data_IF_729964543787
#
_entry.id   IF_729964543787
#
_cell.length_a   1.000
_cell.length_b   1.000
_cell.length_c   1.000
_cell.angle_alpha   90.00
_cell.angle_beta   90.00
_cell.angle_gamma   90.00
#
_symmetry.space_group_name_H-M   'P 1'
#
loop_
_entity.id
_entity.type
_entity.pdbx_description
1 polymer ?
#
# COMPACT_ATOMS: atom_id res chain seq x y z
N UNK A 1 27.41 17.58 8.27
CA UNK A 1 27.75 16.23 7.87
C UNK A 1 26.91 14.55 7.94
N UNK A 2 25.63 14.88 8.25
CA UNK A 2 24.57 13.97 8.30
C UNK A 2 23.83 14.11 7.03
N UNK A 3 23.91 14.86 6.17
CA UNK A 3 23.75 14.82 4.90
C UNK A 3 24.36 14.38 3.17
N UNK A 4 25.22 13.42 4.00
CA UNK A 4 26.09 12.73 2.40
C UNK A 4 26.04 11.37 3.32
N UNK A 5 25.11 10.56 3.97
CA UNK A 5 24.73 9.57 4.34
C UNK A 5 25.22 8.28 4.85
N UNK A 6 25.98 9.75 6.03
CA UNK A 6 25.89 9.11 7.12
C UNK A 6 25.16 8.43 8.16
N UNK A 7 24.78 7.45 8.55
CA UNK A 7 23.85 6.77 9.51
C UNK A 7 23.87 7.60 10.91
N UNK A 8 25.10 7.72 11.43
CA UNK A 8 24.50 8.43 12.79
C UNK A 8 26.06 9.64 13.21
N UNK A 9 26.42 9.95 14.06
CA UNK A 9 27.48 10.77 14.45
C UNK A 9 27.90 10.52 15.67
N UNK A 10 29.11 9.99 16.33
CA UNK A 10 29.86 10.14 17.38
C UNK A 10 30.34 10.80 17.74
N UNK A 11 30.39 11.83 18.63
CA UNK A 11 31.06 12.67 19.27
C UNK A 11 32.70 12.24 20.15
N UNK A 12 33.78 12.61 20.46
CA UNK A 12 34.83 12.10 21.47
C UNK A 12 34.19 12.66 22.71
N UNK A 13 34.90 11.96 23.68
CA UNK A 13 35.29 10.78 23.50
C UNK A 13 34.50 9.78 23.69
N UNK A 14 35.24 8.54 22.86
CA UNK A 14 34.34 7.67 22.03
C UNK A 14 33.50 6.81 23.32
N UNK A 15 31.80 6.84 23.83
CA UNK A 15 31.35 5.72 24.73
C UNK A 15 31.28 4.68 23.81
N UNK A 16 31.60 3.44 24.34
CA UNK A 16 31.77 2.09 23.58
C UNK A 16 30.19 1.58 23.73
N UNK A 17 29.72 1.73 24.54
CA UNK A 17 28.02 1.09 24.88
C UNK A 17 27.71 2.10 23.71
N UNK A 18 27.90 3.23 23.47
CA UNK A 18 26.51 4.09 22.30
C UNK A 18 27.13 3.57 20.71
N UNK A 19 28.90 3.18 20.59
CA UNK A 19 28.87 2.52 19.52
C UNK A 19 28.40 1.25 18.79
N UNK A 20 28.69 0.18 20.35
CA UNK A 20 28.03 -0.66 19.80
C UNK A 20 26.52 -0.67 19.83
N UNK A 21 25.45 0.31 20.29
CA UNK A 21 24.06 0.83 20.03
C UNK A 21 23.83 1.30 18.54
N UNK A 22 24.35 2.04 17.73
CA UNK A 22 24.80 2.77 16.67
C UNK A 22 24.73 1.53 16.02
N UNK A 23 25.87 0.83 16.15
CA UNK A 23 26.37 0.21 14.90
C UNK A 23 25.07 -1.47 14.79
N UNK A 24 24.31 -1.65 16.14
CA UNK A 24 23.20 -3.13 16.09
C UNK A 24 22.05 -1.95 15.35
N UNK A 25 21.93 -0.89 15.84
CA UNK A 25 20.45 -0.36 14.98
C UNK A 25 21.00 -0.19 13.54
N UNK A 26 22.47 0.05 12.67
CA UNK A 26 22.17 0.43 11.49
C UNK A 26 22.62 -0.65 10.79
N UNK A 27 22.95 -2.06 11.41
CA UNK A 27 22.81 -3.40 10.84
C UNK A 27 21.19 -3.96 10.54
N UNK A 28 20.41 -3.89 12.02
CA UNK A 28 18.73 -3.60 11.68
C UNK A 28 18.11 -2.83 10.90
N UNK A 29 18.83 -1.56 10.79
CA UNK A 29 17.76 -0.40 9.84
C UNK A 29 18.48 -1.44 8.32
N UNK A 30 19.60 -1.63 7.78
CA UNK A 30 19.91 -2.27 6.55
C UNK A 30 19.20 -4.14 6.44
N UNK A 31 19.07 -4.55 7.55
CA UNK A 31 18.69 -5.80 6.90
C UNK A 31 16.91 -6.08 7.25
N UNK A 32 15.93 -4.98 7.66
CA UNK A 32 14.72 -4.29 6.88
C UNK A 32 14.43 -4.05 6.13
N UNK A 33 15.76 -2.96 5.95
CA UNK A 33 15.42 -2.24 4.09
C UNK A 33 15.71 -3.73 2.92
N UNK A 34 16.63 -4.38 3.48
CA UNK A 34 16.78 -5.45 2.53
C UNK A 34 15.71 -6.61 2.20
N UNK A 35 15.33 -6.81 3.31
CA UNK A 35 14.08 -7.77 3.81
C UNK A 35 12.68 -7.51 2.83
N UNK A 36 13.00 -6.18 3.26
CA UNK A 36 11.71 -5.09 2.30
C UNK A 36 11.71 -4.78 1.12
N UNK A 37 12.65 -4.33 0.47
CA UNK A 37 13.34 -4.59 -0.78
C UNK A 37 12.90 -5.99 -1.47
N UNK A 38 13.24 -7.37 -0.85
CA UNK A 38 12.94 -8.62 -1.35
C UNK A 38 12.01 -9.08 -1.69
N UNK A 39 11.00 -8.18 -0.43
CA UNK A 39 9.44 -8.31 0.03
C UNK A 39 8.73 -7.87 -1.80
N UNK A 40 9.03 -6.63 -1.70
CA UNK A 40 8.54 -5.59 -2.92
C UNK A 40 8.94 -6.21 -4.07
N UNK A 41 10.42 -7.32 -4.50
CA UNK A 41 10.78 -7.68 -5.23
C UNK A 41 9.97 -8.82 -5.97
N UNK A 42 9.37 -9.45 -5.11
CA UNK A 42 8.45 -10.54 -4.71
C UNK A 42 7.04 -10.44 -5.39
N UNK A 43 7.12 -9.21 -4.88
CA UNK A 43 5.19 -8.60 -5.03
C UNK A 43 5.44 -8.12 -6.70
N UNK A 44 6.62 -7.94 -7.19
CA UNK A 44 6.46 -6.88 -8.11
C UNK A 44 6.00 -8.12 -9.64
N UNK A 45 5.47 -9.12 -9.43
CA UNK A 45 4.38 -10.05 -10.61
C UNK A 45 3.32 -8.65 -11.47
N UNK A 46 3.96 -8.37 -12.21
CA UNK A 46 3.00 -7.76 -12.99
C UNK A 46 1.49 -8.27 -13.60
N UNK A 47 0.41 -8.30 -12.34
CA UNK A 47 -0.98 -8.39 -12.77
C UNK A 47 -0.87 -8.03 -14.26
N UNK A 48 -0.81 -8.41 -15.34
CA UNK A 48 -1.36 -8.05 -16.42
C UNK A 48 -2.76 -8.87 -16.66
N UNK A 49 -3.42 -7.87 -17.08
CA UNK A 49 -4.83 -9.14 -17.23
C UNK A 49 -4.78 -10.00 -18.47
N UNK A 50 -4.88 -11.20 -18.41
CA UNK A 50 -4.75 -12.77 -19.49
C UNK A 50 -5.94 -12.21 -20.49
N UNK A 51 -5.91 -12.23 -21.52
CA UNK A 51 -6.67 -12.53 -22.77
C UNK A 51 -6.45 -12.19 -23.81
N UNK A 52 -7.19 -12.66 -25.04
CA UNK A 52 -6.76 -12.07 -26.96
C UNK A 52 -8.32 -11.31 -27.39
N UNK A 53 -9.03 -11.39 -26.76
CA UNK A 53 -10.52 -11.37 -27.08
C UNK A 53 -10.67 -9.22 -27.12
N UNK A 54 -11.54 -9.18 -28.04
CA UNK A 54 -11.56 -7.14 -28.20
C UNK A 54 -12.04 -6.82 -27.41
N UNK A 55 -12.67 -7.41 -25.97
CA UNK A 55 -12.86 -6.92 -24.79
C UNK A 55 -12.12 -6.50 -24.26
N UNK A 56 -11.20 -8.07 -23.84
CA UNK A 56 -9.96 -7.60 -23.22
C UNK A 56 -8.95 -6.94 -23.48
N UNK A 57 -8.97 -6.10 -25.04
CA UNK A 57 -7.80 -5.61 -25.39
C UNK A 57 -8.34 -4.03 -25.04
N UNK A 58 -10.14 -3.78 -25.04
CA UNK A 58 -10.16 -2.29 -25.30
C UNK A 58 -10.31 -1.99 -23.83
N UNK A 59 -10.77 -3.28 -22.65
CA UNK A 59 -10.41 -2.75 -21.28
C UNK A 59 -9.14 -2.52 -20.58
N UNK A 60 -7.94 -2.96 -20.93
CA UNK A 60 -6.52 -2.88 -20.58
C UNK A 60 -6.31 -1.47 -21.27
N UNK A 61 -6.87 -1.05 -22.48
CA UNK A 61 -6.36 0.65 -23.54
C UNK A 61 -7.08 1.07 -22.56
N UNK A 62 -8.54 1.02 -21.99
CA UNK A 62 -9.72 2.06 -20.99
C UNK A 62 -8.43 2.11 -19.77
N UNK A 63 -8.43 1.31 -19.37
CA UNK A 63 -7.33 1.27 -17.59
C UNK A 63 -6.10 2.04 -17.70
N UNK A 64 -4.94 1.98 -18.97
CA UNK A 64 -3.79 2.70 -19.43
C UNK A 64 -4.59 4.21 -19.45
N UNK A 65 -5.56 4.31 -20.03
CA UNK A 65 -5.85 5.94 -19.97
C UNK A 65 -5.93 6.64 -18.64
N UNK A 66 -6.85 6.10 -17.88
CA UNK A 66 -7.74 5.97 -16.74
C UNK A 66 -6.43 6.74 -15.76
N UNK A 67 -5.37 5.48 -15.89
CA UNK A 67 -4.10 5.45 -15.42
C UNK A 67 -3.07 6.54 -14.74
N UNK A 68 -3.06 7.37 -15.82
CA UNK A 68 -2.90 8.96 -15.78
C UNK A 68 -3.30 9.98 -14.89
N UNK A 69 -4.80 9.67 -14.21
CA UNK A 69 -5.40 10.38 -13.41
C UNK A 69 -5.55 10.19 -12.24
N UNK A 70 -5.74 11.09 -11.83
CA UNK A 70 -6.10 11.02 -9.85
C UNK A 70 -7.64 11.18 -9.85
N UNK A 71 -8.42 10.17 -9.94
CA UNK A 71 -9.65 9.87 -9.91
C UNK A 71 -9.94 8.41 -9.38
N UNK A 72 -10.92 8.29 -8.10
CA UNK A 72 -11.40 7.06 -7.81
C UNK A 72 -12.03 6.10 -8.86
N UNK A 73 -12.09 5.38 -9.10
CA UNK A 73 -12.15 4.05 -10.36
C UNK A 73 -13.24 3.25 -9.82
N UNK A 74 -14.39 3.03 -9.79
CA UNK A 74 -15.33 1.40 -9.77
C UNK A 74 -14.80 0.23 -10.74
N UNK A 75 -14.72 -0.73 -10.14
CA UNK A 75 -14.34 -1.71 -11.31
C UNK A 75 -15.69 -2.59 -10.75
N UNK A 76 -16.46 -2.85 -11.65
CA UNK A 76 -17.70 -3.54 -11.60
C UNK A 76 -17.59 -5.29 -12.61
N UNK A 77 -18.21 -5.87 -12.33
CA UNK A 77 -18.46 -7.28 -12.75
C UNK A 77 -18.16 -8.41 -11.97
N UNK A 78 -19.10 -9.94 -12.66
CA UNK A 78 -19.01 -10.81 -11.85
C UNK A 78 -17.85 -11.16 -10.67
N UNK A 79 -18.05 -12.22 -9.94
CA UNK A 79 -16.96 -13.02 -9.34
C UNK A 79 -16.13 -13.93 -10.11
N UNK A 80 -14.85 -13.81 -9.63
CA UNK A 80 -14.08 -14.06 -10.82
C UNK A 80 -13.13 -13.53 -12.12
N UNK A 81 -13.80 -12.73 -12.40
CA UNK A 81 -13.48 -11.54 -13.44
C UNK A 81 -12.47 -11.16 -13.70
N UNK A 82 -11.62 -11.02 -12.50
CA UNK A 82 -10.47 -10.13 -12.09
C UNK A 82 -10.42 -9.30 -12.30
N UNK A 83 -11.17 -8.51 -11.29
CA UNK A 83 -11.00 -7.11 -11.09
C UNK A 83 -10.12 -6.50 -10.09
N UNK A 84 -9.64 -7.53 -9.21
CA UNK A 84 -8.23 -7.27 -8.45
C UNK A 84 -6.84 -7.19 -9.55
N UNK A 85 -7.11 -8.46 -10.80
CA UNK A 85 -6.12 -7.99 -11.59
C UNK A 85 -6.32 -6.48 -12.34
N UNK A 86 -7.17 -5.79 -12.98
CA UNK A 86 -7.03 -5.04 -13.43
C UNK A 86 -7.02 -3.85 -12.56
N UNK A 87 -7.12 -3.75 -11.12
CA UNK A 87 -6.91 -2.63 -10.12
C UNK A 87 -5.19 -2.55 -10.18
N UNK A 88 -4.82 -3.85 -10.13
CA UNK A 88 -2.87 -4.31 -10.03
C UNK A 88 -2.46 -3.35 -11.50
N UNK A 89 -3.49 -3.76 -12.28
CA UNK A 89 -2.81 -3.31 -13.75
C UNK A 89 -2.84 -1.75 -13.72
N UNK A 90 -3.57 -1.69 -13.50
CA UNK A 90 -4.18 0.42 -13.16
C UNK A 90 -2.79 0.83 -12.12
N UNK A 91 -2.48 0.15 -11.28
CA UNK A 91 -1.78 1.31 -10.05
C UNK A 91 -0.31 0.92 -10.86
N UNK A 92 -0.04 -0.21 -11.32
CA UNK A 92 1.50 -0.12 -11.83
C UNK A 92 1.65 0.41 -12.86
N UNK A 93 0.82 0.93 -13.69
CA UNK A 93 0.74 1.92 -14.99
C UNK A 93 0.29 3.82 -14.49
N UNK A 94 0.25 3.60 -12.99
CA UNK A 94 0.08 5.57 -12.35
C UNK A 94 1.56 5.79 -12.11
N UNK A 95 1.26 6.96 -11.73
CA UNK A 95 2.35 7.48 -10.92
C UNK A 95 2.46 7.63 -10.37
N UNK A 96 1.40 6.61 -9.40
CA UNK A 96 1.41 5.95 -7.82
C UNK A 96 1.89 4.29 -7.73
N UNK A 97 2.62 3.71 -8.76
CA UNK A 97 3.62 2.69 -9.30
C UNK A 97 4.37 1.79 -8.42
N UNK A 98 4.96 3.35 -7.61
CA UNK A 98 6.55 2.93 -6.69
C UNK A 98 5.37 2.83 -5.41
N UNK A 99 4.53 3.42 -4.54
CA UNK A 99 3.69 3.57 -3.62
C UNK A 99 3.20 2.09 -3.27
N UNK A 100 2.71 2.19 -2.20
CA UNK A 100 2.31 0.81 -1.73
C UNK A 100 1.19 0.35 -2.61
N UNK A 101 0.44 -0.62 -2.90
CA UNK A 101 -0.96 -1.29 -3.42
C UNK A 101 -1.64 -1.94 -1.93
N UNK A 102 -2.40 -1.55 -1.71
CA UNK A 102 -3.14 -2.04 -0.20
C UNK A 102 -4.64 -2.58 -0.91
N UNK A 103 -4.31 -3.85 -0.09
CA UNK A 103 -5.30 -4.63 -0.60
C UNK A 103 -6.45 -5.08 0.90
N UNK A 104 -7.68 -4.32 0.39
CA UNK A 104 -8.75 -5.17 1.85
C UNK A 104 -10.00 -5.23 1.59
N UNK A 105 -10.46 -6.51 1.56
CA UNK A 105 -11.46 -7.52 1.21
C UNK A 105 -12.43 -6.75 2.79
N UNK A 106 -13.69 -5.55 1.81
CA UNK A 106 -14.54 -5.38 3.16
C UNK A 106 -15.72 -6.39 3.42
N UNK A 107 -15.66 -7.41 2.91
CA UNK A 107 -16.84 -8.14 2.73
C UNK A 107 -15.85 -8.99 4.45
N UNK A 108 -14.84 -9.11 4.42
CA UNK A 108 -13.80 -10.09 5.26
C UNK A 108 -13.79 -9.45 6.27
N UNK A 109 -13.47 -8.34 6.55
CA UNK A 109 -13.36 -7.19 8.00
C UNK A 109 -14.86 -7.65 8.85
N UNK A 110 -15.10 -7.55 10.17
CA UNK A 110 -15.68 -7.68 11.19
C UNK A 110 -16.76 -6.21 11.19
N UNK A 111 -18.02 -5.96 11.07
CA UNK A 111 -18.58 -4.46 10.87
C UNK A 111 -17.86 -3.94 12.05
N UNK A 112 -17.73 -4.38 12.89
CA UNK A 112 -17.44 -3.27 13.97
C UNK A 112 -16.47 -2.89 14.21
N UNK A 113 -14.98 -3.89 13.30
CA UNK A 113 -13.80 -3.19 13.29
C UNK A 113 -13.54 -2.67 11.88
N UNK A 114 -14.23 -2.44 10.86
CA UNK A 114 -14.22 -2.27 9.59
C UNK A 114 -13.58 -0.41 9.86
N UNK A 115 -14.48 0.55 10.40
CA UNK A 115 -13.71 1.63 10.79
C UNK A 115 -12.50 1.83 11.06
N UNK A 116 -12.48 0.88 12.27
CA UNK A 116 -10.67 0.82 13.09
C UNK A 116 -9.88 0.05 12.37
N UNK A 117 -10.18 -0.39 10.92
CA UNK A 117 -8.95 -1.12 9.90
C UNK A 117 -8.50 -0.17 9.28
N UNK A 118 -9.65 0.34 8.25
CA UNK A 118 -9.47 1.51 7.41
C UNK A 118 -9.22 2.55 7.82
N UNK A 119 -9.32 3.09 9.16
CA UNK A 119 -9.10 4.43 9.22
C UNK A 119 -7.83 4.60 10.05
N UNK A 120 -7.60 3.50 11.33
CA UNK A 120 -6.96 3.56 12.27
C UNK A 120 -7.53 4.08 13.58
N UNK A 121 -6.74 3.65 14.96
CA UNK A 121 -6.94 4.56 15.99
C UNK A 121 -5.92 4.71 16.94
N UNK A 122 -6.28 5.67 17.51
CA UNK A 122 -5.32 6.33 18.43
C UNK A 122 -5.84 5.97 19.86
N UNK A 123 -5.07 5.12 21.02
CA UNK A 123 -5.52 5.22 22.42
C UNK A 123 -4.39 5.46 23.13
N UNK A 124 -4.44 6.38 24.07
CA UNK A 124 -3.16 7.54 24.64
C UNK A 124 -2.06 7.46 23.73
N UNK A 125 -0.99 6.88 24.26
CA UNK A 125 0.17 6.76 23.24
C UNK A 125 0.53 5.72 22.27
N UNK A 126 -0.42 4.79 21.72
CA UNK A 126 -0.95 3.45 20.92
C UNK A 126 -1.46 4.14 19.61
N UNK A 127 -0.46 4.48 18.85
CA UNK A 127 -1.29 4.32 17.51
C UNK A 127 -1.18 2.99 16.59
N UNK A 128 -2.56 3.08 16.18
CA UNK A 128 -2.79 1.96 15.13
C UNK A 128 -3.24 2.29 13.96
N UNK A 129 -2.16 1.88 12.79
CA UNK A 129 -2.30 2.75 11.84
C UNK A 129 -3.21 2.29 11.03
N UNK A 130 -4.11 2.85 10.31
CA UNK A 130 -5.67 2.35 9.15
C UNK A 130 -5.06 2.05 8.14
N UNK A 131 -5.72 1.15 6.72
CA UNK A 131 -5.58 0.99 5.85
C UNK A 131 -5.07 2.19 4.75
N UNK A 132 -6.05 3.46 4.92
CA UNK A 132 -5.85 4.79 4.20
C UNK A 132 -4.44 5.39 4.48
N UNK A 133 -4.02 5.27 5.68
CA UNK A 133 -2.35 5.31 6.18
C UNK A 133 -1.36 5.07 5.21
N UNK A 134 -1.41 3.43 5.62
CA UNK A 134 -0.58 2.25 4.43
C UNK A 134 -0.47 2.05 3.28
N UNK A 135 -1.63 2.45 2.93
CA UNK A 135 -1.67 2.98 1.52
C UNK A 135 -1.36 4.71 0.48
N UNK A 136 -0.74 5.42 1.84
CA UNK A 136 -0.31 6.78 1.64
C UNK A 136 1.06 6.55 0.11
N UNK A 137 0.60 7.65 -0.39
CA UNK A 137 1.60 7.91 -1.74
C UNK A 137 0.97 6.72 -2.80
N UNK A 138 0.37 5.62 -2.43
CA UNK A 138 -0.01 4.79 -3.30
C UNK A 138 -1.42 4.44 -3.70
N UNK A 139 -2.47 3.51 -3.87
CA UNK A 139 -3.34 3.02 -4.18
C UNK A 139 -3.77 1.81 -3.36
N UNK A 140 -5.11 2.55 -2.59
CA UNK A 140 -5.83 1.46 -2.39
C UNK A 140 -7.14 0.85 -2.84
N UNK A 141 -7.17 -0.78 -2.62
CA UNK A 141 -8.30 -1.52 -3.62
C UNK A 141 -9.09 -2.26 -2.27
N UNK A 142 -10.43 -1.41 -2.95
CA UNK A 142 -11.78 -2.03 -1.75
C UNK A 142 -12.25 -2.95 -2.66
N UNK A 143 -12.11 -4.39 -2.18
CA UNK A 143 -12.66 -5.38 -2.70
C UNK A 143 -14.54 -5.80 -2.00
N UNK A 144 -15.63 -6.07 -2.72
CA UNK A 144 -17.03 -6.00 -2.20
C UNK A 144 -17.09 -4.79 -1.49
N UNK A 145 -16.88 -3.24 -1.88
CA UNK A 145 -17.07 -2.35 -1.77
C UNK A 145 -19.01 -1.91 -1.09
N UNK A 146 -19.80 -3.05 -1.86
CA UNK A 146 -21.24 -3.24 -1.07
C UNK A 146 -21.72 -3.87 -0.02
N UNK A 147 -20.28 -4.52 1.12
CA UNK A 147 -20.78 -5.01 2.20
C UNK A 147 -19.84 -4.01 3.16
N UNK A 148 -20.06 -2.84 3.06
CA UNK A 148 -19.38 -1.36 3.69
C UNK A 148 -20.45 -0.94 4.09
N UNK A 149 -20.34 -0.96 5.42
CA UNK A 149 -21.60 -0.17 6.38
C UNK A 149 -21.91 0.97 6.05
N UNK A 150 -22.69 2.26 6.48
CA UNK A 150 -22.92 3.38 6.19
C UNK A 150 -22.22 3.97 7.13
N UNK A 151 -21.74 4.01 8.32
CA UNK A 151 -20.63 4.58 8.97
C UNK A 151 -19.05 4.49 8.36
N UNK A 152 -18.37 3.65 7.61
CA UNK A 152 -17.31 3.84 7.25
C UNK A 152 -17.60 4.04 5.18
N UNK A 153 -18.82 3.53 4.64
CA UNK A 153 -18.99 5.00 3.50
C UNK A 153 -19.25 6.68 3.81
N UNK A 154 -19.44 6.61 5.07
CA UNK A 154 -19.98 8.43 5.09
C UNK A 154 -18.08 9.28 5.46
N UNK A 155 -17.45 8.18 6.16
CA UNK A 155 -16.45 8.71 6.75
C UNK A 155 -15.38 8.46 5.53
N UNK A 156 -15.32 7.58 4.78
CA UNK A 156 -14.79 7.42 3.11
C UNK A 156 -15.31 8.93 2.28
N UNK A 157 -16.17 9.53 2.34
CA UNK A 157 -17.30 9.94 1.58
C UNK A 157 -16.45 11.69 2.23
N UNK A 158 -16.02 11.78 3.31
CA UNK A 158 -15.68 12.88 4.08
C UNK A 158 -14.28 13.64 3.84
#
# INVERSE_FOLDING_TARGET
ATRLGAYDFIEKPLSMAKLLLTVERALDADRLARENQNLRRQQRIVAEPVGRSEVVQRLRAQVLKIAQHDAPVLVFGEPGTGKEVYARFLHAHSPRRNGPFVDVGVGSIARENASLELFGSEQGERIHYGRLEQASGGTLFLDELADMDLEAQAKLAS
#
